data_IF_909991397294
#
_entry.id   IF_909991397294
#
_cell.length_a   1.000
_cell.length_b   1.000
_cell.length_c   1.000
_cell.angle_alpha   90.00
_cell.angle_beta   90.00
_cell.angle_gamma   90.00
#
_symmetry.space_group_name_H-M   'P 1'
#
loop_
_entity.id
_entity.type
_entity.pdbx_description
1 polymer ?
#
# COMPACT_ATOMS: atom_id res chain seq x y z
N UNK A 1 -27.48 -1.67 -28.41
CA UNK A 1 -26.78 -2.62 -27.36
C UNK A 1 -24.81 -1.91 -27.24
N UNK A 2 -24.76 -0.98 -26.15
CA UNK A 2 -23.86 -0.79 -26.01
C UNK A 2 -23.00 -1.28 -24.68
N UNK A 3 -22.54 -1.79 -24.40
CA UNK A 3 -22.00 -2.41 -23.16
C UNK A 3 -20.87 -1.06 -22.17
N UNK A 4 -21.87 -1.13 -21.19
CA UNK A 4 -20.89 0.28 -20.31
C UNK A 4 -19.59 -0.44 -19.93
N UNK A 5 -18.35 0.96 -19.68
CA UNK A 5 -17.14 0.91 -19.58
C UNK A 5 -16.55 0.44 -18.47
N UNK A 6 -15.78 -0.12 -18.04
CA UNK A 6 -15.05 -1.13 -16.93
C UNK A 6 -14.38 0.70 -16.48
N UNK A 7 -14.79 1.17 -15.81
CA UNK A 7 -14.70 2.21 -14.53
C UNK A 7 -13.77 1.46 -13.30
N UNK A 8 -12.18 0.70 -13.69
CA UNK A 8 -11.80 0.01 -12.42
C UNK A 8 -10.75 1.11 -11.63
N UNK A 9 -11.32 1.09 -10.50
CA UNK A 9 -10.01 1.57 -9.33
C UNK A 9 -9.29 2.88 -9.64
N UNK A 10 -9.86 4.05 -9.94
CA UNK A 10 -9.13 5.63 -9.84
C UNK A 10 -9.49 6.15 -8.73
N UNK A 11 -10.19 5.73 -7.35
CA UNK A 11 -10.72 6.78 -6.54
C UNK A 11 -9.55 6.64 -4.89
N UNK A 12 -9.48 5.38 -4.76
CA UNK A 12 -8.42 5.23 -3.50
C UNK A 12 -6.98 5.72 -4.06
N UNK A 13 -6.86 5.58 -4.99
CA UNK A 13 -5.20 6.12 -5.83
C UNK A 13 -5.45 7.69 -6.29
N UNK A 14 -5.87 9.06 -5.52
CA UNK A 14 -5.81 10.08 -5.59
C UNK A 14 -5.91 10.60 -4.57
N UNK A 15 -6.25 9.90 -3.36
CA UNK A 15 -5.98 10.31 -2.00
C UNK A 15 -5.05 10.00 -1.23
N UNK A 16 -4.45 8.90 -1.24
CA UNK A 16 -2.98 8.68 -0.57
C UNK A 16 -1.83 9.45 -1.60
N UNK A 17 -2.08 9.87 -2.40
CA UNK A 17 -1.04 11.04 -3.74
C UNK A 17 -1.64 12.66 -3.45
N UNK A 18 -2.49 13.03 -2.81
CA UNK A 18 -2.59 13.96 -2.64
C UNK A 18 -2.77 14.46 -0.86
N UNK A 19 -1.25 14.33 -0.23
CA UNK A 19 -1.03 15.86 0.79
C UNK A 19 -1.71 17.29 0.12
N UNK A 20 -3.10 17.49 0.50
CA UNK A 20 -3.91 18.69 0.61
C UNK A 20 -3.55 19.29 -0.80
N UNK A 21 -4.63 19.73 -1.84
CA UNK A 21 -4.77 20.95 -2.45
C UNK A 21 -5.89 21.70 -2.25
N UNK A 22 -5.57 22.87 -1.39
CA UNK A 22 -6.97 23.71 -1.58
C UNK A 22 -6.82 24.35 -2.92
N UNK A 23 -8.06 24.54 -3.63
CA UNK A 23 -8.07 25.43 -4.40
C UNK A 23 -8.85 27.31 -4.37
N UNK A 24 -8.46 27.99 -4.67
CA UNK A 24 -8.27 28.97 -5.50
C UNK A 24 -6.93 29.73 -5.70
N UNK A 25 -5.92 29.49 -5.06
CA UNK A 25 -4.68 30.22 -5.44
C UNK A 25 -3.91 29.35 -6.35
N UNK A 26 -4.05 28.12 -6.51
CA UNK A 26 -2.92 27.13 -6.71
C UNK A 26 -2.00 26.63 -8.20
N UNK A 27 -2.04 27.47 -9.45
CA UNK A 27 -2.14 27.20 -10.27
C UNK A 27 -0.87 27.83 -11.02
N UNK A 28 0.07 29.17 -10.18
CA UNK A 28 0.64 29.80 -10.56
C UNK A 28 2.07 28.74 -9.02
N UNK A 29 1.37 28.58 -7.70
CA UNK A 29 2.50 28.02 -7.18
C UNK A 29 2.69 26.70 -7.42
N UNK A 30 2.17 26.02 -8.19
CA UNK A 30 2.56 24.73 -9.03
C UNK A 30 3.44 24.42 -9.53
N UNK A 31 3.05 25.66 -11.02
CA UNK A 31 3.76 25.62 -11.70
C UNK A 31 5.62 26.19 -10.81
N UNK A 32 5.54 27.15 -10.12
CA UNK A 32 6.31 27.29 -9.78
C UNK A 32 7.22 26.23 -8.88
N UNK A 33 6.74 25.56 -8.31
CA UNK A 33 6.83 23.88 -7.65
C UNK A 33 7.78 23.46 -8.35
N UNK A 34 6.99 23.18 -9.66
CA UNK A 34 7.05 22.26 -10.88
C UNK A 34 8.76 22.30 -11.09
N UNK A 35 8.84 24.03 -11.66
CA UNK A 35 9.66 24.47 -11.64
C UNK A 35 11.07 24.76 -10.91
N UNK A 36 11.43 24.96 -9.81
CA UNK A 36 12.21 24.63 -8.87
C UNK A 36 12.41 22.82 -8.72
N UNK A 37 11.31 22.55 -8.60
CA UNK A 37 11.97 20.91 -8.24
C UNK A 37 12.70 20.03 -9.65
N UNK A 38 12.55 20.73 -11.28
CA UNK A 38 13.53 20.60 -12.25
C UNK A 38 14.48 20.95 -11.96
N UNK A 39 14.21 22.99 -11.39
CA UNK A 39 16.14 23.28 -11.14
C UNK A 39 16.88 22.45 -10.11
N UNK A 40 16.28 22.03 -8.88
CA UNK A 40 16.72 21.28 -8.41
C UNK A 40 17.61 20.56 -8.88
N UNK A 41 16.60 19.21 -9.52
CA UNK A 41 17.01 18.10 -10.15
C UNK A 41 18.16 18.39 -11.02
N UNK A 42 17.98 19.52 -12.31
CA UNK A 42 18.58 19.47 -12.75
C UNK A 42 20.62 20.23 -12.47
N UNK A 43 20.39 21.01 -11.21
CA UNK A 43 21.45 21.21 -10.50
C UNK A 43 22.09 20.43 -9.62
N UNK A 44 21.92 19.23 -9.39
CA UNK A 44 22.43 18.11 -9.30
C UNK A 44 21.92 18.16 -7.65
N UNK A 45 20.91 18.44 -7.03
CA UNK A 45 20.51 18.79 -5.69
C UNK A 45 20.05 17.23 -4.94
N UNK A 46 19.51 16.07 -5.88
CA UNK A 46 19.17 14.75 -6.01
C UNK A 46 20.84 13.84 -5.39
N UNK A 47 21.93 14.26 -6.23
CA UNK A 47 23.27 13.94 -6.11
C UNK A 47 23.82 14.24 -4.66
N UNK A 48 23.22 15.96 -4.06
CA UNK A 48 24.14 16.27 -2.73
C UNK A 48 23.71 15.51 -1.84
N UNK A 49 21.71 15.62 -2.01
CA UNK A 49 21.07 14.76 -1.04
C UNK A 49 21.51 13.28 -0.63
N UNK A 50 22.07 12.42 -1.83
CA UNK A 50 22.02 11.50 -1.62
C UNK A 50 23.44 11.38 -1.44
N UNK A 51 24.54 12.07 -1.32
CA UNK A 51 25.95 12.31 -0.87
C UNK A 51 25.70 12.56 0.25
N UNK A 52 24.99 13.58 1.24
CA UNK A 52 25.22 13.99 2.82
C UNK A 52 24.61 12.68 3.23
N UNK A 53 23.11 12.09 2.71
CA UNK A 53 22.62 11.09 3.44
C UNK A 53 22.92 9.54 3.19
N UNK A 54 24.55 9.39 2.54
CA UNK A 54 25.16 8.26 1.89
C UNK A 54 25.46 7.14 3.03
N UNK A 55 25.53 7.51 4.33
CA UNK A 55 26.22 6.38 5.62
C UNK A 55 24.74 6.07 6.26
N UNK A 56 23.19 6.72 5.70
CA UNK A 56 22.55 6.03 6.19
C UNK A 56 21.50 4.89 5.34
N UNK A 57 21.09 4.01 6.15
CA UNK A 57 19.81 2.92 5.42
C UNK A 57 18.76 3.58 5.20
N UNK A 58 18.64 3.46 3.59
CA UNK A 58 16.97 3.96 2.95
C UNK A 58 16.18 2.93 3.08
N UNK A 59 14.90 2.70 3.44
CA UNK A 59 13.57 1.83 3.14
C UNK A 59 13.07 2.47 2.21
N UNK A 60 12.60 2.01 1.02
CA UNK A 60 11.98 2.37 -0.23
C UNK A 60 10.35 1.72 0.40
N UNK A 61 9.53 2.15 0.67
CA UNK A 61 7.89 1.19 0.86
C UNK A 61 7.38 1.75 -0.41
N UNK A 62 6.78 0.49 -1.23
CA UNK A 62 5.60 0.33 -2.21
C UNK A 62 4.10 -0.54 -1.73
N UNK A 63 3.32 -0.18 -2.18
CA UNK A 63 1.68 -0.60 -1.93
C UNK A 63 1.10 -1.36 -3.56
N UNK A 64 1.20 -0.40 -4.13
CA UNK A 64 0.57 -0.83 -5.40
C UNK A 64 1.25 -0.66 -6.60
N UNK A 65 0.99 -1.56 -7.64
CA UNK A 65 1.90 -1.42 -8.83
C UNK A 65 1.25 -1.15 -10.44
N UNK A 66 -0.13 -0.31 -9.71
CA UNK A 66 -1.12 -0.80 -10.74
C UNK A 66 -1.43 1.20 -11.40
N UNK A 67 -1.18 1.24 -12.67
CA UNK A 67 -1.45 2.45 -13.49
C UNK A 67 -1.92 1.34 -14.61
N UNK A 68 -3.06 1.71 -15.53
CA UNK A 68 -3.71 1.18 -16.24
C UNK A 68 -2.67 0.51 -17.09
N UNK A 69 -2.54 -0.55 -17.00
CA UNK A 69 -1.75 -1.53 -18.06
C UNK A 69 0.22 -0.65 -18.10
N UNK A 70 1.04 -1.26 -19.12
CA UNK A 70 1.98 -0.97 -19.29
C UNK A 70 2.91 0.15 -18.70
N UNK A 71 1.96 1.18 -18.90
CA UNK A 71 2.96 2.60 -18.34
C UNK A 71 3.27 2.32 -16.30
N UNK A 72 2.75 0.91 -16.14
CA UNK A 72 3.27 1.46 -14.44
C UNK A 72 4.37 0.75 -14.26
N UNK A 73 4.49 -0.47 -15.20
CA UNK A 73 5.51 -1.49 -15.25
C UNK A 73 6.51 -0.83 -15.74
N UNK A 74 6.55 0.43 -16.95
CA UNK A 74 7.55 1.18 -17.24
C UNK A 74 7.86 2.14 -16.77
N UNK A 75 6.99 2.78 -15.56
CA UNK A 75 7.45 3.62 -14.57
C UNK A 75 8.67 3.06 -13.45
N UNK A 76 8.04 1.68 -12.99
CA UNK A 76 8.99 0.99 -12.16
C UNK A 76 10.10 0.74 -12.82
N UNK A 77 9.95 0.16 -14.36
CA UNK A 77 11.47 0.16 -14.73
C UNK A 77 12.05 0.98 -14.64
N UNK A 78 11.99 2.36 -15.13
CA UNK A 78 12.46 3.54 -15.00
C UNK A 78 13.11 3.78 -13.50
N UNK A 79 12.38 3.77 -12.42
CA UNK A 79 12.60 3.99 -11.36
C UNK A 79 13.62 2.45 -11.02
N UNK A 80 13.77 1.59 -11.12
CA UNK A 80 14.88 0.22 -11.16
C UNK A 80 16.29 0.69 -11.54
N UNK A 81 15.69 1.27 -13.01
CA UNK A 81 16.98 1.29 -13.17
C UNK A 81 18.02 2.19 -12.86
N UNK A 82 17.18 3.84 -12.22
CA UNK A 82 17.88 4.77 -11.34
C UNK A 82 18.34 4.12 -10.33
N UNK A 83 17.55 3.37 -9.30
CA UNK A 83 18.21 2.32 -7.97
C UNK A 83 19.26 2.10 -8.44
N UNK A 84 18.89 0.90 -9.17
CA UNK A 84 20.37 0.25 -9.65
C UNK A 84 21.62 1.36 -10.12
N UNK A 85 21.54 2.38 -10.76
CA UNK A 85 22.62 3.10 -10.79
C UNK A 85 23.25 3.99 -9.68
N UNK A 86 22.57 3.73 -8.56
CA UNK A 86 22.82 5.16 -7.44
C UNK A 86 22.82 4.64 -6.31
N UNK A 87 22.75 3.36 -5.90
CA UNK A 87 22.19 2.59 -4.77
C UNK A 87 22.75 1.38 -4.18
N UNK A 88 22.95 1.13 -2.97
CA UNK A 88 23.91 -0.30 -3.15
C UNK A 88 22.40 -1.22 -2.05
N UNK A 89 21.35 -1.88 -3.01
CA UNK A 89 20.39 -2.57 -3.06
C UNK A 89 20.66 -3.57 -2.27
N UNK A 90 19.90 -3.73 -0.90
CA UNK A 90 20.40 -4.65 0.03
C UNK A 90 19.24 -5.51 0.51
N UNK A 91 18.40 -6.36 1.18
CA UNK A 91 17.66 -7.07 1.61
C UNK A 91 17.87 -7.09 2.71
N UNK A 92 16.52 -6.83 3.62
CA UNK A 92 16.02 -6.46 5.09
C UNK A 92 16.73 -8.18 5.87
N UNK A 93 17.14 -9.19 5.28
CA UNK A 93 17.95 -10.26 6.01
C UNK A 93 19.21 -9.70 6.15
N UNK A 94 19.87 -9.03 5.88
CA UNK A 94 21.25 -8.78 5.15
C UNK A 94 21.15 -7.53 6.36
N UNK A 95 20.26 -6.26 6.14
CA UNK A 95 20.31 -5.37 6.96
C UNK A 95 20.19 -5.79 8.21
N UNK A 96 19.20 -6.72 9.17
CA UNK A 96 19.33 -7.88 10.28
C UNK A 96 20.34 -8.35 10.60
N UNK A 97 20.92 -8.57 9.87
CA UNK A 97 22.61 -9.40 10.18
C UNK A 97 23.39 -8.36 10.74
N UNK A 98 23.65 -7.47 10.03
CA UNK A 98 24.27 -5.88 10.06
C UNK A 98 24.17 -5.54 11.39
N UNK A 99 22.71 -5.00 11.83
CA UNK A 99 22.44 -4.83 12.72
C UNK A 99 22.81 -5.00 13.70
N UNK A 100 22.54 -6.83 13.81
CA UNK A 100 23.57 -7.39 15.08
C UNK A 100 24.25 -7.83 15.51
N UNK A 101 24.93 -7.45 14.14
CA UNK A 101 26.75 -7.55 14.19
C UNK A 101 27.16 -6.60 14.81
N UNK A 102 26.40 -5.06 14.73
CA UNK A 102 27.22 -3.65 14.85
C UNK A 102 27.76 -3.43 13.39
N UNK A 103 27.63 -3.79 12.31
CA UNK A 103 28.50 -3.41 10.88
C UNK A 103 27.72 -2.30 10.36
N UNK A 104 28.61 -1.28 9.94
CA UNK A 104 28.41 -0.72 9.13
C UNK A 104 27.47 -0.83 7.11
N UNK A 105 26.67 0.05 7.33
CA UNK A 105 25.87 -0.37 6.23
C UNK A 105 27.09 0.20 5.12
N UNK A 106 26.96 -0.89 3.50
CA UNK A 106 27.50 0.05 2.12
C UNK A 106 26.99 1.65 2.13
N UNK A 107 27.90 2.29 1.45
CA UNK A 107 27.47 3.44 0.99
C UNK A 107 26.10 3.75 -0.18
N UNK A 108 25.47 4.60 0.21
CA UNK A 108 24.15 4.59 -0.09
C UNK A 108 22.90 3.21 -0.15
N UNK A 109 23.10 2.50 1.26
CA UNK A 109 22.45 1.19 1.12
C UNK A 109 20.71 1.37 1.11
N UNK A 110 20.10 0.67 0.42
CA UNK A 110 18.91 0.73 0.07
C UNK A 110 18.04 -0.44 -0.09
N UNK A 111 17.17 -0.55 0.76
CA UNK A 111 16.41 -1.85 0.72
C UNK A 111 14.74 -1.26 0.59
N UNK A 112 14.14 -2.10 -0.22
CA UNK A 112 13.12 -2.42 -0.89
C UNK A 112 11.89 -3.09 -0.11
N UNK A 113 10.98 -2.70 0.41
CA UNK A 113 9.39 -3.42 0.49
C UNK A 113 8.26 -3.34 -0.08
N UNK A 114 7.43 -3.44 0.50
CA UNK A 114 6.19 -3.76 -0.57
C UNK A 114 5.55 -4.51 0.80
N UNK A 115 3.97 -3.46 0.95
CA UNK A 115 3.48 -3.80 1.90
C UNK A 115 2.35 -4.90 1.36
N UNK A 116 1.06 -5.23 2.54
CA UNK A 116 -0.37 -6.00 2.60
C UNK A 116 -0.97 -7.29 1.17
N UNK A 117 0.33 -7.46 0.43
CA UNK A 117 -0.28 -8.82 -0.27
C UNK A 117 -1.24 -8.36 -1.66
N UNK A 118 -0.96 -7.47 -2.07
CA UNK A 118 -1.89 -7.38 -3.62
C UNK A 118 -1.25 -7.71 -4.14
N UNK A 119 -2.27 -8.42 -5.41
CA UNK A 119 -1.84 -9.38 -6.19
C UNK A 119 -0.85 -8.56 -7.96
N UNK A 120 -0.83 -6.98 -8.00
CA UNK A 120 -0.41 -6.64 -9.06
C UNK A 120 1.22 -6.77 -8.62
N UNK A 121 1.95 -6.79 -7.04
CA UNK A 121 3.18 -7.28 -6.92
C UNK A 121 3.41 -8.35 -7.81
N UNK A 122 2.73 -9.60 -7.87
CA UNK A 122 3.30 -10.84 -8.74
C UNK A 122 2.91 -10.62 -10.23
N UNK A 123 2.10 -9.73 -10.73
CA UNK A 123 1.78 -9.81 -12.10
C UNK A 123 2.20 -8.45 -12.91
N UNK A 124 2.38 -7.61 -11.85
CA UNK A 124 3.33 -6.31 -12.46
C UNK A 124 4.72 -6.13 -12.25
N UNK A 125 4.66 -5.99 -10.40
CA UNK A 125 6.46 -5.62 -10.26
C UNK A 125 7.41 -6.50 -10.12
N UNK A 126 7.03 -7.57 -9.86
CA UNK A 126 8.12 -9.01 -10.14
C UNK A 126 8.74 -9.82 -10.84
N UNK A 127 8.04 -9.53 -11.95
CA UNK A 127 8.71 -9.80 -13.27
C UNK A 127 9.70 -8.01 -13.78
N UNK A 128 9.45 -7.09 -13.41
CA UNK A 128 10.62 -5.92 -12.94
C UNK A 128 11.83 -5.97 -12.12
N UNK A 129 11.45 -6.26 -10.85
CA UNK A 129 12.55 -6.58 -9.85
C UNK A 129 13.24 -7.37 -10.00
N UNK A 130 12.78 -9.11 -10.54
CA UNK A 130 13.54 -9.94 -10.73
C UNK A 130 14.48 -10.03 -12.40
N UNK A 131 14.07 -8.98 -13.66
CA UNK A 131 14.68 -8.77 -14.60
C UNK A 131 16.08 -8.12 -14.24
N UNK A 132 15.95 -6.95 -12.68
CA UNK A 132 16.94 -6.62 -12.03
C UNK A 132 17.22 -7.12 -10.98
N UNK A 133 17.14 -8.32 -10.94
CA UNK A 133 17.94 -9.23 -9.64
C UNK A 133 17.49 -8.24 -8.28
N UNK A 134 16.40 -7.62 -7.94
CA UNK A 134 16.27 -6.68 -6.93
C UNK A 134 15.98 -7.55 -5.66
N UNK A 135 16.88 -6.97 -4.76
CA UNK A 135 16.19 -7.70 -3.18
C UNK A 135 15.04 -6.97 -2.98
N UNK A 136 14.02 -7.56 -2.40
CA UNK A 136 12.78 -7.04 -2.20
C UNK A 136 11.98 -8.09 -0.86
N UNK A 137 11.64 -7.29 0.12
CA UNK A 137 10.70 -8.27 1.32
C UNK A 137 9.47 -7.40 1.33
N UNK A 138 8.61 -8.56 0.55
CA UNK A 138 6.74 -8.37 0.84
C UNK A 138 6.74 -8.83 2.26
N UNK A 139 6.01 -7.46 2.74
CA UNK A 139 4.99 -7.89 4.32
C UNK A 139 3.10 -8.51 3.41
N UNK A 140 3.05 -9.56 4.22
CA UNK A 140 1.98 -10.26 4.30
C UNK A 140 0.77 -9.95 5.20
N UNK A 141 -0.61 -9.37 4.85
CA UNK A 141 -1.46 -9.73 5.43
C UNK A 141 -2.03 -11.18 5.13
N UNK A 142 -1.39 -12.02 6.13
CA UNK A 142 -2.47 -12.93 5.83
C UNK A 142 -3.94 -13.61 5.79
N UNK A 143 -4.60 -12.84 6.59
CA UNK A 143 -6.08 -13.49 6.23
C UNK A 143 -6.67 -12.59 5.12
N UNK A 144 -6.05 -11.64 4.43
CA UNK A 144 -5.94 -11.00 3.16
C UNK A 144 -6.05 -12.03 2.43
N UNK A 145 -4.55 -13.07 1.93
CA UNK A 145 -4.18 -13.79 1.09
C UNK A 145 -5.02 -15.21 1.32
N UNK A 146 -5.48 -15.50 2.84
CA UNK A 146 -6.40 -16.62 2.75
C UNK A 146 -8.01 -16.18 2.63
N UNK A 147 -8.08 -14.85 2.21
CA UNK A 147 -9.59 -14.59 1.52
C UNK A 147 -10.43 -14.75 2.81
N UNK A 148 -10.26 -14.58 4.11
CA UNK A 148 -10.61 -14.11 5.30
C UNK A 148 -11.32 -12.81 5.77
N UNK A 149 -10.42 -11.83 4.94
CA UNK A 149 -10.35 -10.53 5.29
C UNK A 149 -10.57 -9.66 3.93
N UNK A 150 -11.25 -9.08 3.70
CA UNK A 150 -11.45 -7.61 2.44
C UNK A 150 -10.39 -6.66 3.58
N UNK A 151 -9.80 -5.75 2.85
CA UNK A 151 -8.71 -4.27 3.56
C UNK A 151 -9.82 -3.84 3.72
N UNK A 152 -9.84 -2.79 4.38
CA UNK A 152 -10.99 -2.05 5.29
C UNK A 152 -10.76 -0.72 4.38
N UNK A 153 -9.89 -0.59 3.50
CA UNK A 153 -9.85 0.73 2.56
C UNK A 153 -10.56 0.39 1.31
N UNK A 154 -10.45 -1.14 0.89
CA UNK A 154 -11.17 -0.96 -0.45
C UNK A 154 -12.58 -1.19 -0.10
N UNK A 155 -12.84 -2.01 0.69
CA UNK A 155 -14.59 -1.93 1.64
C UNK A 155 -14.79 -0.86 1.52
N UNK A 156 -14.77 0.34 2.02
CA UNK A 156 -15.22 1.91 1.76
C UNK A 156 -14.96 2.08 0.45
N UNK A 157 -14.06 2.29 0.10
CA UNK A 157 -13.77 2.61 -1.68
C UNK A 157 -15.36 1.73 -2.54
N UNK A 158 -15.06 0.76 -2.07
CA UNK A 158 -15.83 -0.26 -3.06
C UNK A 158 -17.30 0.45 -2.52
N UNK A 159 -17.88 0.70 -1.41
CA UNK A 159 -19.08 1.22 -0.24
C UNK A 159 -19.23 2.53 -1.26
N UNK A 160 -18.17 3.66 -1.14
CA UNK A 160 -18.53 4.93 -2.17
C UNK A 160 -18.66 4.82 -3.67
N UNK A 161 -18.10 3.97 -4.22
CA UNK A 161 -18.11 3.49 -5.74
C UNK A 161 -19.71 2.85 -5.97
N UNK A 162 -20.06 2.28 -5.68
CA UNK A 162 -21.49 1.68 -5.91
C UNK A 162 -22.59 2.00 -5.01
N UNK A 163 -22.44 2.56 -4.28
CA UNK A 163 -23.95 3.21 -3.70
C UNK A 163 -24.94 4.05 -4.78
N UNK A 164 -26.06 3.87 -4.66
CA UNK A 164 -27.45 4.70 -5.47
C UNK A 164 -27.32 5.80 -4.54
N UNK A 165 -27.12 6.24 -3.29
CA UNK A 165 -27.37 7.12 -2.63
C UNK A 165 -26.62 8.51 -3.17
N UNK A 166 -27.37 9.91 -2.76
CA UNK A 166 -26.90 10.73 -3.20
C UNK A 166 -25.95 11.39 -1.99
N UNK A 167 -26.16 10.74 -0.70
CA UNK A 167 -25.39 11.19 0.52
C UNK A 167 -25.56 9.96 1.47
N UNK A 168 -24.42 10.13 2.12
CA UNK A 168 -24.63 9.07 3.07
C UNK A 168 -24.20 9.83 4.69
N UNK A 169 -24.69 8.90 5.72
CA UNK A 169 -24.28 9.46 7.21
C UNK A 169 -23.82 8.30 7.95
N UNK A 170 -22.44 8.81 8.23
CA UNK A 170 -21.37 7.73 8.77
C UNK A 170 -21.27 7.89 10.25
N UNK A 171 -21.20 7.29 11.29
CA UNK A 171 -21.12 7.02 12.83
C UNK A 171 -19.28 6.91 12.85
N UNK A 172 -18.52 8.32 13.07
CA UNK A 172 -17.54 8.51 12.50
C UNK A 172 -16.97 8.41 14.33
N UNK A 173 -17.26 7.84 15.43
CA UNK A 173 -17.12 7.52 16.67
C UNK A 173 -16.94 8.91 16.96
N UNK A 174 -15.68 9.25 17.65
CA UNK A 174 -15.08 10.67 18.30
C UNK A 174 -15.81 12.12 17.46
N UNK A 175 -15.95 12.01 16.13
CA UNK A 175 -16.33 12.99 15.48
C UNK A 175 -18.07 12.67 15.29
N UNK A 176 -18.38 11.88 16.14
CA UNK A 176 -20.01 11.84 15.65
C UNK A 176 -20.35 11.45 14.30
N UNK A 177 -21.71 11.41 13.99
CA UNK A 177 -22.04 11.11 12.86
C UNK A 177 -22.12 12.38 11.94
N UNK A 178 -21.44 11.76 10.52
CA UNK A 178 -20.86 12.93 9.65
C UNK A 178 -21.85 12.54 8.55
N UNK A 179 -22.10 13.76 7.27
CA UNK A 179 -22.99 13.30 6.28
C UNK A 179 -22.07 13.86 5.33
N UNK A 180 -21.95 13.00 3.94
CA UNK A 180 -21.43 13.14 2.73
C UNK A 180 -22.17 12.66 1.77
N UNK A 181 -21.95 13.72 1.24
CA UNK A 181 -22.41 14.05 -0.77
C UNK A 181 -22.06 13.12 -1.10
N UNK A 182 -22.33 12.60 -2.08
CA UNK A 182 -21.41 11.07 -2.89
C UNK A 182 -21.90 11.17 -4.37
N UNK A 183 -22.05 12.09 -5.07
CA UNK A 183 -23.31 12.47 -6.49
C UNK A 183 -22.02 12.35 -7.40
N UNK A 184 -20.79 13.42 -6.64
CA UNK A 184 -19.40 13.35 -7.78
C UNK A 184 -18.37 12.75 -7.42
N UNK A 185 -17.46 12.31 -8.16
CA UNK A 185 -16.44 11.67 -7.92
C UNK A 185 -15.61 12.59 -7.07
N UNK A 186 -15.65 13.88 -7.37
CA UNK A 186 -14.53 14.34 -6.21
C UNK A 186 -15.15 14.64 -4.56
N UNK A 187 -16.91 14.36 -4.54
CA UNK A 187 -17.87 14.30 -3.58
C UNK A 187 -16.71 13.15 -2.71
N UNK A 188 -17.41 12.02 -3.58
CA UNK A 188 -16.57 10.87 -2.91
C UNK A 188 -15.13 10.72 -2.45
N UNK A 189 -14.56 11.25 -3.04
CA UNK A 189 -12.95 11.15 -2.94
C UNK A 189 -12.77 12.01 -1.49
N UNK A 190 -13.53 13.11 -1.44
CA UNK A 190 -13.66 13.73 0.10
C UNK A 190 -14.31 13.06 0.93
N UNK A 191 -15.27 12.17 0.81
CA UNK A 191 -15.78 11.47 1.72
C UNK A 191 -14.97 10.18 1.84
N UNK A 192 -14.29 9.51 1.17
CA UNK A 192 -13.32 8.83 1.41
C UNK A 192 -12.18 9.52 2.06
N UNK A 193 -11.67 10.58 1.82
CA UNK A 193 -10.42 10.96 2.74
C UNK A 193 -10.62 11.18 4.35
N UNK A 194 -12.25 11.69 4.76
CA UNK A 194 -12.21 12.11 5.64
C UNK A 194 -12.85 10.80 6.28
N UNK A 195 -13.50 10.07 5.87
CA UNK A 195 -13.72 8.78 6.70
C UNK A 195 -12.74 7.90 6.75
N UNK A 196 -11.91 7.52 6.13
CA UNK A 196 -10.11 7.28 6.19
C UNK A 196 -9.86 7.74 7.30
N UNK A 197 -9.76 8.86 7.00
CA UNK A 197 -8.92 9.68 8.67
C UNK A 197 -9.90 9.44 10.06
N UNK A 198 -10.98 9.12 9.89
CA UNK A 198 -11.60 9.36 11.13
C UNK A 198 -11.23 7.56 11.58
N UNK A 199 -11.92 6.51 10.54
CA UNK A 199 -11.02 5.38 10.75
C UNK A 199 -9.95 4.89 11.12
N UNK A 200 -9.11 5.65 10.92
CA UNK A 200 -7.91 5.21 11.29
C UNK A 200 -7.55 5.71 12.70
N UNK A 201 -8.28 6.54 13.53
CA UNK A 201 -8.09 7.09 14.89
C UNK A 201 -9.00 6.24 15.98
N UNK A 202 -10.06 5.06 15.21
CA UNK A 202 -10.66 4.68 16.20
C UNK A 202 -10.57 3.23 16.40
N UNK A 203 -11.40 3.03 17.60
CA UNK A 203 -10.56 1.48 18.18
C UNK A 203 -10.97 0.63 17.38
N UNK A 204 -10.77 -0.42 17.71
CA UNK A 204 -10.14 -1.47 16.55
C UNK A 204 -11.32 -2.09 15.94
N UNK A 205 -11.99 -2.60 17.54
CA UNK A 205 -13.59 -2.96 16.83
C UNK A 205 -14.52 -1.85 16.94
N UNK A 206 -14.33 -1.10 17.31
CA UNK A 206 -15.68 -0.16 16.49
C UNK A 206 -15.67 0.03 14.73
N UNK A 207 -14.31 -0.09 14.54
CA UNK A 207 -13.57 0.22 13.13
C UNK A 207 -14.40 -1.40 12.33
N UNK A 208 -13.63 -2.17 12.94
CA UNK A 208 -14.41 -3.47 12.45
C UNK A 208 -16.02 -3.64 12.20
N UNK A 209 -16.67 -3.30 12.96
CA UNK A 209 -18.21 -3.13 12.90
C UNK A 209 -18.62 -1.68 12.37
N UNK A 210 -17.86 -0.62 12.31
CA UNK A 210 -18.58 0.27 11.16
C UNK A 210 -18.65 -0.35 9.36
N UNK A 211 -17.29 -0.86 9.58
CA UNK A 211 -16.94 -1.49 8.42
C UNK A 211 -17.50 -2.77 7.78
N UNK A 212 -18.35 -3.45 8.47
CA UNK A 212 -19.12 -4.19 8.49
C UNK A 212 -20.80 -3.98 8.18
N UNK A 213 -20.97 -2.80 8.89
CA UNK A 213 -22.17 -2.05 8.46
C UNK A 213 -22.17 -1.10 7.52
N UNK A 214 -20.53 -1.20 6.64
CA UNK A 214 -21.06 -0.12 5.87
C UNK A 214 -22.14 -0.39 4.42
N UNK A 215 -22.69 -1.84 4.19
CA UNK A 215 -24.00 -2.31 3.38
C UNK A 215 -25.52 -1.46 3.41
N UNK A 216 -25.46 -1.29 4.68
CA UNK A 216 -26.33 -0.38 5.41
C UNK A 216 -26.59 1.20 5.43
N UNK A 217 -25.31 1.66 5.40
CA UNK A 217 -25.19 2.99 4.89
C UNK A 217 -25.03 3.25 3.96
N UNK A 218 -24.59 2.53 3.48
CA UNK A 218 -23.94 3.08 1.70
C UNK A 218 -25.75 2.23 1.13
N UNK A 219 -26.16 1.26 0.80
CA UNK A 219 -27.42 1.14 0.75
C UNK A 219 -26.72 -0.16 -0.77
N UNK A 220 -25.93 -0.96 -0.12
CA UNK A 220 -25.37 -2.14 -1.26
C UNK A 220 -25.10 -3.20 -0.76
N UNK A 221 -24.46 -4.31 -1.76
CA UNK A 221 -24.66 -5.48 -1.16
C UNK A 221 -22.89 -5.58 -1.36
N UNK A 222 -22.81 -6.77 -0.26
CA UNK A 222 -20.77 -6.98 -0.57
C UNK A 222 -21.00 -8.08 -2.14
N UNK A 223 -19.91 -8.02 -2.84
CA UNK A 223 -19.87 -8.50 -3.41
C UNK A 223 -19.39 -10.03 -3.20
N UNK A 224 -19.35 -11.16 -4.18
CA UNK A 224 -19.28 -12.31 -3.45
C UNK A 224 -17.68 -12.93 -4.01
N UNK A 225 -17.13 -12.43 -4.95
CA UNK A 225 -16.00 -12.51 -5.27
C UNK A 225 -15.48 -10.33 -5.54
N UNK A 226 -14.02 -10.52 -4.87
CA UNK A 226 -13.05 -9.65 -4.98
C UNK A 226 -13.25 -8.43 -6.25
N UNK A 227 -13.58 -7.22 -6.30
CA UNK A 227 -13.35 -6.44 -7.44
C UNK A 227 -11.78 -6.57 -8.00
N UNK A 228 -11.88 -6.55 -9.38
CA UNK A 228 -10.69 -6.69 -10.33
C UNK A 228 -9.80 -5.25 -9.40
N UNK A 229 -8.41 -5.67 -9.68
CA UNK A 229 -7.25 -4.74 -8.33
C UNK A 229 -7.43 -4.88 -7.42
N UNK A 230 -8.10 -5.97 -6.20
CA UNK A 230 -8.34 -5.91 -5.32
C UNK A 230 -8.23 -7.17 -5.11
N UNK A 231 -7.20 -7.88 -5.56
CA UNK A 231 -7.15 -9.64 -5.50
C UNK A 231 -6.04 -9.84 -4.74
N UNK A 232 -6.08 -10.62 -3.89
CA UNK A 232 -4.39 -10.90 -3.05
C UNK A 232 -3.89 -11.47 -3.70
N UNK A 233 -2.35 -11.47 -3.55
CA UNK A 233 -1.37 -12.71 -3.79
C UNK A 233 -2.13 -14.42 -3.63
N UNK A 234 -1.89 -15.43 -4.04
CA UNK A 234 -1.80 -16.81 -4.03
C UNK A 234 -0.79 -17.27 -3.34
N UNK A 235 -0.87 -18.11 -1.99
CA UNK A 235 -0.15 -18.88 -1.81
C UNK A 235 0.93 -19.55 -2.72
N UNK A 236 0.55 -20.26 -3.72
CA UNK A 236 1.17 -20.33 -4.73
C UNK A 236 2.39 -19.42 -5.55
N UNK A 237 1.89 -18.09 -5.74
CA UNK A 237 2.41 -17.14 -6.04
C UNK A 237 3.37 -16.81 -5.05
N UNK A 238 3.01 -16.79 -4.04
CA UNK A 238 4.42 -16.61 -2.67
C UNK A 238 5.38 -17.43 -2.66
N UNK A 239 5.07 -18.82 -3.07
CA UNK A 239 5.66 -19.86 -2.94
C UNK A 239 6.61 -19.87 -4.29
N UNK A 240 6.23 -19.42 -5.50
CA UNK A 240 7.28 -18.88 -6.66
C UNK A 240 8.08 -18.24 -6.45
N UNK A 241 7.62 -16.85 -5.97
CA UNK A 241 8.16 -15.59 -5.54
C UNK A 241 9.52 -15.85 -4.48
N UNK A 242 8.90 -16.97 -3.59
CA UNK A 242 10.37 -17.15 -2.30
C UNK A 242 11.32 -17.66 -2.98
N UNK A 243 11.14 -18.58 -4.15
CA UNK A 243 12.50 -19.97 -4.97
C UNK A 243 12.98 -18.85 -5.52
N UNK A 244 12.61 -17.40 -5.82
CA UNK A 244 13.29 -16.51 -6.99
C UNK A 244 13.91 -15.32 -6.23
N UNK A 245 13.90 -15.43 -5.08
CA UNK A 245 15.11 -14.16 -4.14
C UNK A 245 13.96 -13.33 -3.79
N UNK A 246 12.66 -13.61 -3.40
CA UNK A 246 11.60 -12.54 -2.73
C UNK A 246 11.84 -12.97 -1.28
N UNK A 247 12.07 -11.84 -0.47
CA UNK A 247 11.77 -12.35 1.21
C UNK A 247 10.24 -12.02 1.60
N UNK A 248 9.80 -12.77 2.60
CA UNK A 248 8.66 -12.29 3.25
C UNK A 248 8.66 -12.31 4.69
N UNK A 249 7.74 -11.18 5.15
CA UNK A 249 7.25 -11.16 6.14
C UNK A 249 5.79 -10.80 6.41
N UNK A 250 5.56 -10.51 8.07
CA UNK A 250 3.79 -10.25 8.64
C UNK A 250 4.09 -8.78 8.35
N UNK A 251 2.81 -8.79 7.80
CA UNK A 251 1.68 -7.38 8.29
C UNK A 251 0.91 -7.60 8.75
N UNK A 252 0.69 -8.26 9.87
CA UNK A 252 -0.26 -8.56 10.78
C UNK A 252 -1.45 -9.50 10.10
N UNK A 253 -2.50 -9.99 10.95
CA UNK A 253 -3.45 -11.27 10.46
C UNK A 253 -4.24 -10.58 9.65
N UNK A 254 -5.15 -9.65 9.94
CA UNK A 254 -6.13 -8.70 9.42
C UNK A 254 -6.08 -7.26 9.03
N UNK A 255 -4.70 -6.53 9.19
CA UNK A 255 -4.14 -5.53 9.12
C UNK A 255 -5.04 -4.18 10.04
N UNK A 256 -4.87 -4.35 11.45
CA UNK A 256 -5.32 -3.59 12.30
C UNK A 256 -4.30 -2.71 12.19
N UNK A 257 -4.73 -1.27 12.39
CA UNK A 257 -4.12 -0.18 13.35
C UNK A 257 -3.13 -0.89 15.01
N UNK A 258 -2.28 -2.11 14.86
CA UNK A 258 -1.85 -2.28 16.15
C UNK A 258 -2.13 -1.14 17.56
N UNK A 259 -1.68 0.22 17.34
CA UNK A 259 -2.05 0.85 18.66
C UNK A 259 -3.62 1.33 18.79
N UNK A 260 -4.45 0.55 18.07
CA UNK A 260 -5.71 0.85 18.17
C UNK A 260 -6.34 -0.55 18.72
N UNK A 261 -5.85 -1.42 18.95
CA UNK A 261 -6.13 -3.17 19.60
C UNK A 261 -5.95 -3.01 20.68
N UNK A 262 -6.76 -2.59 21.50
CA UNK A 262 -7.28 -2.69 23.14
C UNK A 262 -6.51 -3.83 23.96
N UNK A 263 -6.64 -5.22 23.77
CA UNK A 263 -6.47 -6.59 24.49
C UNK A 263 -5.26 -7.11 24.09
N UNK A 264 -4.00 -7.27 24.87
CA UNK A 264 -3.09 -7.82 24.86
C UNK A 264 -3.12 -9.23 23.58
N UNK A 265 -3.96 -9.84 24.01
CA UNK A 265 -4.21 -11.27 23.42
C UNK A 265 -4.88 -11.09 21.96
N UNK A 266 -5.22 -9.99 21.31
CA UNK A 266 -5.61 -9.77 20.19
C UNK A 266 -4.53 -9.29 19.48
N UNK A 267 -3.92 -8.47 19.99
CA UNK A 267 -2.19 -7.72 19.43
C UNK A 267 -1.87 -9.05 19.38
N UNK A 268 -1.74 -9.59 19.99
CA UNK A 268 -0.56 -11.34 19.94
C UNK A 268 -1.08 -12.01 18.87
N UNK A 269 -2.26 -12.38 18.45
CA UNK A 269 -2.97 -13.08 17.83
C UNK A 269 -2.52 -12.29 16.34
N UNK A 270 -2.71 -11.14 16.19
CA UNK A 270 -1.87 -10.50 15.07
C UNK A 270 -0.91 -10.21 14.68
N UNK A 271 0.14 -10.75 15.58
CA UNK A 271 1.48 -10.49 15.02
C UNK A 271 1.87 -11.65 14.95
N UNK A 272 1.47 -12.86 16.01
CA UNK A 272 1.94 -14.14 16.43
C UNK A 272 0.89 -15.00 15.13
N UNK A 273 -0.05 -14.98 15.09
CA UNK A 273 -0.55 -15.79 14.21
C UNK A 273 -0.31 -15.47 12.56
N UNK A 274 0.18 -14.16 12.29
CA UNK A 274 0.53 -13.79 10.80
C UNK A 274 1.76 -14.66 10.62
N UNK A 275 2.72 -14.41 11.70
CA UNK A 275 4.12 -14.90 11.55
C UNK A 275 3.80 -16.51 11.41
N UNK A 276 3.24 -17.12 12.07
CA UNK A 276 3.01 -18.91 12.02
C UNK A 276 2.24 -19.11 10.63
N UNK A 277 1.33 -18.48 10.22
CA UNK A 277 1.07 -18.76 9.03
C UNK A 277 1.73 -18.83 7.66
N UNK A 278 2.85 -17.63 8.12
CA UNK A 278 3.56 -17.44 7.08
C UNK A 278 4.69 -18.42 6.99
N UNK A 279 5.26 -18.98 7.87
CA UNK A 279 5.98 -20.25 8.35
C UNK A 279 5.49 -21.79 7.60
N UNK A 280 4.44 -21.55 7.58
CA UNK A 280 3.96 -23.05 7.17
C UNK A 280 3.94 -23.19 6.00
N UNK A 281 4.17 -22.05 5.18
CA UNK A 281 5.04 -22.08 3.67
C UNK A 281 6.62 -22.52 3.63
N UNK A 282 7.11 -23.38 2.50
CA UNK A 282 8.23 -23.76 2.45
C UNK A 282 9.01 -22.99 2.23
N UNK A 283 10.07 -22.28 3.27
CA UNK A 283 11.42 -21.18 2.40
C UNK A 283 11.80 -22.27 1.84
N UNK A 284 12.20 -20.84 0.85
CA UNK A 284 13.36 -21.80 -0.28
C UNK A 284 14.62 -21.30 0.71
N UNK A 285 15.69 -22.38 0.05
CA UNK A 285 16.58 -22.64 0.77
C UNK A 285 17.61 -21.80 0.14
N UNK A 286 18.51 -20.90 0.72
CA UNK A 286 19.44 -20.00 0.63
C UNK A 286 19.81 -19.69 -0.60
N UNK A 287 19.85 -19.48 -1.97
CA UNK A 287 20.87 -19.56 -3.26
C UNK A 287 22.32 -19.83 -2.56
N UNK A 288 23.19 -20.48 -2.62
CA UNK A 288 24.92 -21.18 -2.12
C UNK A 288 25.10 -19.75 -3.14
#
# INVERSE_FOLDING_TARGET
MRAPGLAANSFARRVEQSGGQFQNEAGDTHLLKSIARLAFYRAGGLQLVRYVNRRALRVLTYHRFESAGRSAAAALDWQCAYLRQHYHLVSLTQVAEWLAEKRAFPLNALAITVDDGYRDFFTVAFPVFSAYRMPVTLFLTTDFLDHKCWLWWDRLSYALDHTARRAVELPLAARGTQRFSVETEEQRAHAFRASAAAVQKMPNQERLELIDRLPEFFGIRWPAELPPGCEPLTWGEVRLMSRNGIEFGGHTKTHPYLSRVARPEDLREEIEGCKVRIEEEPRSARPA
#
